data_IF_645820307713
#
_entry.id   IF_645820307713
#
_cell.length_a   1.000
_cell.length_b   1.000
_cell.length_c   1.000
_cell.angle_alpha   90.00
_cell.angle_beta   90.00
_cell.angle_gamma   90.00
#
_symmetry.space_group_name_H-M   'P 1'
#
loop_
_entity.id
_entity.type
_entity.pdbx_description
1 polymer ?
#
# COMPACT_ATOMS: atom_id res chain seq x y z
N UNK A 1 0.77 20.35 -1.15
CA UNK A 1 1.08 19.97 -0.07
C UNK A 1 2.15 20.01 0.56
N UNK A 2 2.05 19.87 1.71
CA UNK A 2 3.42 19.83 2.41
C UNK A 2 3.78 19.36 3.57
N UNK A 3 4.31 17.78 3.44
CA UNK A 3 4.38 16.66 4.32
C UNK A 3 5.72 16.08 4.06
N UNK A 4 6.24 15.81 5.30
CA UNK A 4 7.41 15.29 5.57
C UNK A 4 7.31 13.68 6.25
N UNK A 5 7.95 12.76 5.64
CA UNK A 5 7.99 11.50 6.10
C UNK A 5 9.12 11.11 6.75
N UNK A 6 9.89 12.13 7.59
CA UNK A 6 10.96 11.94 8.19
C UNK A 6 11.09 12.68 9.83
N UNK A 7 10.21 11.96 10.91
CA UNK A 7 10.26 10.54 11.20
C UNK A 7 8.88 9.73 10.45
N UNK A 8 9.55 8.70 10.36
CA UNK A 8 8.19 7.87 9.32
C UNK A 8 7.28 7.56 10.25
N UNK A 9 6.10 8.14 9.86
CA UNK A 9 4.56 8.14 10.37
C UNK A 9 4.18 6.32 10.31
N UNK A 10 4.26 5.69 11.47
CA UNK A 10 4.30 5.00 12.59
C UNK A 10 2.87 5.38 12.67
N UNK A 11 1.80 4.05 11.98
CA UNK A 11 0.16 4.06 12.20
C UNK A 11 -0.22 2.80 12.59
N UNK A 12 -1.19 2.97 13.85
CA UNK A 12 -1.38 1.90 14.84
C UNK A 12 -2.87 1.93 14.59
N UNK A 13 -3.26 0.16 14.40
CA UNK A 13 -4.97 0.07 15.23
C UNK A 13 -4.78 -1.10 16.14
N UNK A 14 -5.96 -1.35 16.07
CA UNK A 14 -6.34 -2.96 17.64
C UNK A 14 -5.56 -3.72 17.02
N UNK A 15 -4.70 -4.43 15.68
CA UNK A 15 -4.22 -5.68 15.42
C UNK A 15 -2.98 -5.34 14.65
N UNK A 16 -2.92 -4.17 14.16
CA UNK A 16 -1.74 -3.89 13.18
C UNK A 16 -1.28 -2.51 13.66
N UNK A 17 0.40 -3.04 13.06
CA UNK A 17 1.43 -1.68 13.40
C UNK A 17 1.76 -1.44 12.13
N UNK A 18 1.36 -0.43 11.34
CA UNK A 18 1.58 -0.09 10.21
C UNK A 18 3.31 0.42 10.36
N UNK A 19 4.03 0.12 9.94
CA UNK A 19 5.40 0.72 10.17
C UNK A 19 6.33 0.69 9.24
N UNK A 20 7.50 0.95 8.68
CA UNK A 20 8.40 1.77 7.76
C UNK A 20 8.77 0.18 7.07
N UNK A 21 9.02 0.06 5.84
CA UNK A 21 9.85 -1.59 4.98
C UNK A 21 10.97 -1.23 5.30
N UNK A 22 11.67 -2.22 5.68
CA UNK A 22 12.71 -2.61 6.25
C UNK A 22 13.78 -4.02 5.27
N UNK A 23 15.17 -3.85 5.29
CA UNK A 23 15.78 -5.01 4.40
C UNK A 23 15.39 -6.03 5.04
N UNK A 24 15.43 -6.38 6.05
CA UNK A 24 14.98 -7.54 6.88
C UNK A 24 13.64 -7.95 6.25
N UNK A 25 12.79 -7.07 5.93
CA UNK A 25 11.38 -7.89 5.10
C UNK A 25 11.41 -8.61 3.50
N UNK A 26 12.95 -8.27 3.55
CA UNK A 26 13.52 -9.27 1.44
C UNK A 26 12.80 -10.02 1.62
N UNK A 27 13.09 -11.18 2.36
CA UNK A 27 12.06 -12.44 2.16
C UNK A 27 10.03 -12.59 2.45
N UNK A 28 9.90 -11.36 2.81
CA UNK A 28 8.28 -11.53 3.58
C UNK A 28 8.03 -10.87 1.86
N UNK A 29 8.62 -9.98 1.53
CA UNK A 29 8.49 -9.11 0.24
C UNK A 29 9.15 -9.68 -0.88
N UNK A 30 9.61 -10.57 -1.22
CA UNK A 30 9.78 -11.57 -2.13
C UNK A 30 8.27 -12.54 -1.99
N UNK A 31 7.89 -13.08 -1.13
CA UNK A 31 7.21 -14.03 -1.36
C UNK A 31 5.64 -13.36 -1.71
N UNK A 32 5.79 -12.68 -1.13
CA UNK A 32 4.24 -11.39 -1.41
C UNK A 32 4.20 -11.10 -2.60
N UNK A 33 5.19 -10.64 -3.40
CA UNK A 33 5.19 -9.99 -4.88
C UNK A 33 5.53 -11.08 -5.66
N UNK A 34 5.40 -12.57 -5.47
CA UNK A 34 5.71 -13.59 -6.40
C UNK A 34 4.34 -14.30 -6.20
N UNK A 35 3.84 -13.91 -5.15
CA UNK A 35 2.54 -14.92 -5.26
C UNK A 35 1.39 -14.88 -6.12
N UNK A 36 1.10 -16.07 -6.78
CA UNK A 36 0.52 -16.12 -7.85
C UNK A 36 -1.15 -15.65 -7.39
N UNK A 37 -1.54 -16.11 -6.56
CA UNK A 37 -2.76 -15.20 -5.93
C UNK A 37 -2.98 -13.66 -5.83
N UNK A 38 -2.25 -13.10 -5.06
CA UNK A 38 -1.69 -11.73 -5.05
C UNK A 38 -1.71 -11.12 -6.90
N UNK A 39 -0.63 -11.70 -7.47
CA UNK A 39 -0.62 -10.84 -8.73
C UNK A 39 -1.91 -11.50 -9.83
N UNK A 40 -3.17 -12.48 -9.53
CA UNK A 40 -4.05 -12.76 -10.32
C UNK A 40 -4.72 -11.37 -11.24
N UNK A 41 -5.15 -9.96 -10.52
CA UNK A 41 -5.48 -9.10 -11.44
C UNK A 41 -4.09 -7.96 -11.60
N UNK A 42 -3.31 -7.74 -10.94
CA UNK A 42 -2.00 -7.45 -11.25
C UNK A 42 -1.27 -7.82 -12.19
N UNK A 43 -0.44 -6.65 -13.13
CA UNK A 43 0.59 -6.85 -13.93
C UNK A 43 1.72 -5.91 -13.72
N UNK A 44 2.55 -6.89 -13.69
CA UNK A 44 4.13 -6.22 -12.98
C UNK A 44 5.31 -7.20 -12.67
N UNK A 45 6.64 -6.62 -13.05
CA UNK A 45 7.28 -7.20 -13.14
C UNK A 45 7.67 -8.12 -12.13
N UNK A 46 7.78 -9.43 -12.42
CA UNK A 46 8.28 -10.42 -11.28
C UNK A 46 9.73 -10.32 -10.53
N UNK A 47 10.01 -10.36 -9.30
CA UNK A 47 10.95 -10.54 -8.78
C UNK A 47 11.48 -11.91 -8.94
N UNK A 48 13.18 -12.16 -9.63
CA UNK A 48 13.77 -13.54 -9.39
C UNK A 48 14.45 -13.98 -8.35
N UNK A 49 14.69 -12.69 -7.49
CA UNK A 49 15.53 -13.65 -5.87
C UNK A 49 15.59 -12.31 -5.30
N UNK A 50 16.22 -12.75 -3.77
CA UNK A 50 16.18 -11.67 -2.87
C UNK A 50 16.75 -10.59 -3.08
N UNK A 51 17.86 -10.08 -4.50
CA UNK A 51 18.73 -9.20 -4.24
C UNK A 51 17.59 -8.10 -5.30
N UNK A 52 17.02 -8.89 -5.99
CA UNK A 52 15.69 -7.69 -6.97
C UNK A 52 14.49 -7.74 -5.52
N UNK A 53 14.65 -8.22 -4.47
CA UNK A 53 13.76 -7.87 -3.33
C UNK A 53 14.37 -6.64 -2.80
N UNK A 54 15.47 -6.49 -2.37
CA UNK A 54 16.36 -5.81 -1.58
C UNK A 54 16.31 -4.10 -2.60
N UNK A 55 16.41 -4.39 -3.93
CA UNK A 55 16.21 -3.21 -4.93
C UNK A 55 14.92 -2.80 -4.50
N UNK A 56 14.40 -3.89 -4.59
CA UNK A 56 12.66 -2.74 -4.27
C UNK A 56 12.68 -2.00 -3.23
N UNK A 57 12.86 -3.10 -2.24
CA UNK A 57 12.68 -2.58 -0.55
C UNK A 57 13.87 -0.53 -0.83
N UNK A 58 15.19 -0.81 -1.57
CA UNK A 58 15.88 0.46 -1.39
C UNK A 58 15.35 1.59 -2.17
N UNK A 59 14.51 1.44 -3.13
CA UNK A 59 13.72 1.72 -4.49
C UNK A 59 12.79 2.85 -3.18
N UNK A 60 11.86 2.03 -2.33
CA UNK A 60 10.93 2.62 -1.66
C UNK A 60 11.36 3.15 -0.42
N UNK A 61 12.31 3.14 0.00
CA UNK A 61 12.92 3.98 1.13
C UNK A 61 13.66 5.16 0.56
N UNK A 62 14.02 5.62 -1.08
CA UNK A 62 14.55 6.34 -1.35
C UNK A 62 13.44 7.09 -1.50
N UNK A 63 11.94 6.88 -2.17
CA UNK A 63 10.74 7.34 -2.47
C UNK A 63 10.23 7.85 -1.04
N UNK A 64 10.87 7.19 0.47
CA UNK A 64 10.26 7.91 1.20
C UNK A 64 11.11 9.09 1.71
N UNK A 65 12.31 8.92 1.88
CA UNK A 65 13.22 9.89 1.84
C UNK A 65 13.16 10.90 1.44
N UNK A 66 13.01 10.60 -0.39
CA UNK A 66 12.51 11.90 -1.06
C UNK A 66 11.44 12.59 -0.98
N UNK A 67 10.13 12.04 -0.05
CA UNK A 67 8.78 12.79 0.32
C UNK A 67 7.89 12.79 -0.83
N UNK A 68 8.11 11.50 -2.00
CA UNK A 68 7.92 11.09 -3.24
C UNK A 68 6.91 10.28 -3.19
N UNK A 69 6.87 9.27 -1.78
CA UNK A 69 5.77 8.30 -1.57
C UNK A 69 6.07 7.71 -0.31
N UNK A 70 5.25 7.54 0.19
CA UNK A 70 4.93 6.47 1.54
C UNK A 70 4.67 4.99 1.36
N UNK A 71 5.06 4.10 2.18
CA UNK A 71 4.57 2.83 1.94
C UNK A 71 4.78 2.14 3.63
N UNK A 72 4.17 1.67 4.26
CA UNK A 72 3.68 0.87 5.34
C UNK A 72 3.32 -0.29 4.97
N UNK A 73 4.58 -1.53 5.68
CA UNK A 73 4.48 -2.95 5.89
C UNK A 73 3.04 -3.25 7.35
N UNK A 74 1.86 -3.66 7.04
CA UNK A 74 1.40 -4.32 7.70
C UNK A 74 1.78 -5.24 8.59
N UNK A 75 2.17 -4.94 9.75
CA UNK A 75 2.68 -5.93 10.51
C UNK A 75 1.31 -6.39 11.94
N UNK A 76 1.55 -7.70 11.98
CA UNK A 76 0.80 -8.33 13.00
C UNK A 76 1.04 -7.63 14.47
N UNK A 77 0.27 -7.65 15.39
CA UNK A 77 0.71 -7.02 16.74
C UNK A 77 1.01 -8.23 17.45
N UNK A 78 -0.03 -9.32 17.37
CA UNK A 78 0.55 -10.76 18.05
C UNK A 78 1.78 -11.51 17.24
N UNK A 79 1.74 -12.20 16.21
CA UNK A 79 2.82 -12.48 15.67
C UNK A 79 3.84 -12.00 14.90
N UNK A 80 4.14 -11.12 15.01
CA UNK A 80 4.92 -9.95 14.66
C UNK A 80 5.01 -10.23 12.64
N UNK A 81 4.23 -10.69 12.09
CA UNK A 81 4.49 -11.24 10.85
C UNK A 81 4.15 -10.51 9.90
N UNK A 82 4.66 -9.87 8.57
CA UNK A 82 4.23 -9.04 7.74
C UNK A 82 3.18 -9.69 6.77
N UNK A 83 1.83 -9.09 7.08
CA UNK A 83 0.51 -10.01 6.19
C UNK A 83 0.35 -8.93 4.97
N UNK A 84 0.68 -7.63 4.49
CA UNK A 84 0.42 -6.95 3.86
C UNK A 84 1.11 -5.71 3.22
N UNK A 85 0.99 -4.90 2.26
CA UNK A 85 1.38 -3.52 2.23
C UNK A 85 0.39 -2.49 1.57
N UNK A 86 0.51 -1.44 1.95
CA UNK A 86 -0.14 -0.40 1.44
C UNK A 86 0.71 0.79 0.76
N UNK A 87 0.55 1.19 0.27
CA UNK A 87 1.69 2.41 -0.49
C UNK A 87 0.80 3.73 -0.81
N UNK A 88 0.96 5.07 -0.37
CA UNK A 88 0.99 6.02 -1.32
C UNK A 88 1.90 6.79 -2.03
N UNK A 89 1.21 6.99 -3.15
CA UNK A 89 1.82 7.27 -4.08
C UNK A 89 1.91 8.37 -5.46
N UNK A 90 2.01 8.54 -6.76
CA UNK A 90 2.14 9.68 -7.66
C UNK A 90 1.36 10.75 -6.96
N UNK A 91 2.21 11.58 -6.33
CA UNK A 91 1.31 12.67 -5.20
C UNK A 91 1.20 13.92 -6.67
N UNK A 92 -0.05 14.47 -6.93
CA UNK A 92 -0.26 15.45 -7.82
C UNK A 92 -0.38 16.62 -6.98
N UNK A 93 0.46 17.14 -6.94
CA UNK A 93 0.37 18.98 -6.12
C UNK A 93 -1.31 19.60 -6.64
N UNK A 94 -1.46 19.77 -7.65
CA UNK A 94 -2.29 20.38 -8.63
C UNK A 94 -3.44 20.27 -8.13
N UNK A 95 -3.95 18.99 -7.64
CA UNK A 95 -4.78 18.44 -7.64
C UNK A 95 -5.17 17.40 -5.84
N UNK A 96 -4.06 18.27 -5.18
CA UNK A 96 -3.94 17.34 -3.98
C UNK A 96 -4.49 16.20 -3.63
N UNK A 97 -4.04 15.12 -5.33
CA UNK A 97 -3.85 14.20 -4.58
C UNK A 97 -2.91 12.75 -5.00
N UNK A 98 -3.57 11.03 -4.19
CA UNK A 98 -2.22 10.47 -4.32
C UNK A 98 -3.02 8.75 -4.91
N UNK A 99 -1.86 8.24 -5.50
CA UNK A 99 -2.63 6.90 -5.70
C UNK A 99 -2.24 6.06 -4.56
N UNK A 100 -3.05 4.93 -4.01
CA UNK A 100 -3.16 4.33 -2.88
C UNK A 100 -3.05 2.92 -3.88
N UNK A 101 -2.07 1.73 -3.07
CA UNK A 101 -1.69 0.52 -4.00
C UNK A 101 -1.72 -0.11 -2.48
N UNK A 102 -2.05 -1.50 -2.99
CA UNK A 102 -2.22 -2.63 -1.95
C UNK A 102 -1.79 -3.72 -1.88
N UNK A 103 -1.52 -4.89 -1.42
CA UNK A 103 -0.59 -5.88 -1.65
C UNK A 103 -1.08 -6.77 -0.35
N UNK A 104 -2.01 -8.03 0.20
CA UNK A 104 -2.29 -8.58 1.16
C UNK A 104 -1.87 -10.17 0.47
N UNK A 105 -1.01 -10.65 1.68
CA UNK A 105 -0.84 -12.23 1.58
C UNK A 105 -2.13 -13.18 1.68
N UNK A 106 -2.50 -14.05 0.86
CA UNK A 106 -3.53 -14.78 0.87
C UNK A 106 -4.13 -15.26 2.20
N UNK A 107 -3.24 -15.74 3.01
CA UNK A 107 -3.47 -16.50 3.88
C UNK A 107 -3.93 -15.67 5.16
N UNK A 108 -4.08 -14.33 4.85
CA UNK A 108 -4.82 -13.35 5.64
C UNK A 108 -5.82 -12.47 5.15
N UNK A 109 -5.88 -12.85 3.97
CA UNK A 109 -6.86 -11.89 3.11
C UNK A 109 -8.58 -12.43 3.88
N UNK A 110 -9.54 -11.79 3.78
CA UNK A 110 -10.68 -12.02 3.95
C UNK A 110 -10.85 -11.90 5.72
N UNK A 111 -10.18 -11.18 6.45
CA UNK A 111 -9.80 -11.31 8.23
C UNK A 111 -10.42 -9.43 8.39
N UNK A 112 -10.26 -8.62 7.27
CA UNK A 112 -10.95 -7.45 7.68
C UNK A 112 -9.46 -6.53 8.10
N UNK A 113 -8.06 -6.88 8.13
CA UNK A 113 -6.85 -6.21 8.14
C UNK A 113 -6.88 -5.28 6.96
N UNK A 114 -7.24 -5.23 5.58
CA UNK A 114 -6.89 -4.53 5.01
C UNK A 114 -8.08 -3.41 5.17
N UNK A 115 -9.01 -3.67 5.38
CA UNK A 115 -9.99 -2.72 5.61
C UNK A 115 -9.69 -1.77 7.01
N UNK A 116 -9.27 -2.43 8.47
CA UNK A 116 -8.27 -2.00 9.05
C UNK A 116 -7.47 -0.38 8.85
N UNK A 117 -6.63 -1.43 8.00
CA UNK A 117 -5.17 -0.16 7.67
C UNK A 117 -6.22 1.24 6.74
N UNK A 118 -7.04 0.13 5.91
CA UNK A 118 -7.09 1.78 5.15
C UNK A 118 -8.04 2.61 6.10
N UNK A 119 -8.55 2.65 7.37
CA UNK A 119 -9.19 3.42 7.54
C UNK A 119 -8.00 4.36 8.32
N UNK A 120 -7.09 3.92 8.86
CA UNK A 120 -6.03 4.90 9.70
C UNK A 120 -5.59 5.37 8.47
N UNK A 121 -5.25 5.08 7.22
CA UNK A 121 -4.68 5.68 6.53
C UNK A 121 -5.25 6.90 5.35
N UNK A 122 -6.40 6.22 5.14
CA UNK A 122 -7.34 7.59 4.70
C UNK A 122 -7.54 9.00 5.12
N UNK A 123 -7.31 8.50 7.23
CA UNK A 123 -7.40 9.56 7.95
C UNK A 123 -5.78 10.27 7.99
N UNK A 124 -5.20 9.65 8.28
CA UNK A 124 -3.85 10.18 7.82
C UNK A 124 -3.59 11.23 6.82
N UNK A 125 -3.86 10.56 5.37
CA UNK A 125 -3.97 11.41 4.29
C UNK A 125 -4.56 12.28 4.37
N UNK A 126 -5.97 12.17 4.46
CA UNK A 126 -6.91 13.53 4.85
C UNK A 126 -6.34 14.69 5.90
N UNK A 127 -5.72 13.96 7.04
CA UNK A 127 -5.82 14.72 7.73
C UNK A 127 -3.79 15.87 8.20
N UNK A 128 -3.11 14.84 8.22
CA UNK A 128 -1.39 14.98 8.33
C UNK A 128 -1.18 15.24 7.05
N UNK A 129 -1.48 14.60 5.17
CA UNK A 129 -1.09 15.11 4.26
C UNK A 129 -1.54 16.30 3.56
N UNK A 130 -2.91 16.46 3.97
CA UNK A 130 -3.70 17.23 3.46
C UNK A 130 -4.58 16.93 1.69
N UNK A 131 -4.28 15.84 1.94
CA UNK A 131 -5.04 15.07 0.31
C UNK A 131 -6.34 15.38 0.33
N UNK A 132 -6.71 15.46 -0.86
CA UNK A 132 -8.22 16.24 -0.95
C UNK A 132 -8.91 14.89 -1.66
N UNK A 133 -7.71 14.02 -2.56
CA UNK A 133 -8.56 13.09 -3.23
C UNK A 133 -7.35 11.44 -3.15
N UNK A 134 -7.78 10.35 -2.97
CA UNK A 134 -7.25 9.28 -3.21
C UNK A 134 -7.58 8.52 -4.66
N UNK A 135 -6.79 8.17 -5.45
CA UNK A 135 -7.56 7.12 -6.56
C UNK A 135 -6.29 6.12 -6.56
N UNK A 136 -7.56 4.95 -6.66
CA UNK A 136 -7.15 3.12 -6.64
C UNK A 136 -7.06 2.81 -7.86
N UNK A 137 -6.44 2.25 -8.86
CA UNK A 137 -6.45 1.46 -9.75
C UNK A 137 -7.31 -0.19 -9.15
N UNK A 138 -7.75 -0.67 -9.72
CA UNK A 138 -8.38 -2.21 -9.26
C UNK A 138 -9.05 -2.82 -11.28
N UNK A 139 -8.59 -3.89 -10.80
CA UNK A 139 -9.25 -4.91 -11.86
C UNK A 139 -10.67 -5.34 -11.60
N UNK A 140 -11.85 -4.78 -12.83
CA UNK A 140 -12.69 -4.87 -12.26
C UNK A 140 -13.67 -6.60 -11.68
N UNK A 141 -12.64 -7.64 -11.81
CA UNK A 141 -12.93 -8.76 -11.73
C UNK A 141 -12.69 -8.74 -10.30
N UNK A 142 -11.93 -8.45 -9.33
CA UNK A 142 -10.99 -8.43 -8.60
C UNK A 142 -12.12 -8.33 -7.10
N UNK A 143 -13.04 -8.63 -6.85
CA UNK A 143 -14.57 -8.70 -6.12
C UNK A 143 -14.04 -7.99 -4.68
N UNK A 144 -12.72 -8.41 -4.17
CA UNK A 144 -12.53 -8.33 -3.09
C UNK A 144 -11.81 -6.45 -3.11
N UNK A 145 -11.21 -6.58 -3.94
CA UNK A 145 -10.56 -4.92 -3.96
C UNK A 145 -11.78 -3.93 -4.20
N UNK A 146 -12.83 -4.61 -5.32
CA UNK A 146 -14.05 -3.55 -5.42
C UNK A 146 -14.73 -3.21 -4.59
N UNK A 147 -15.29 -4.65 -3.55
CA UNK A 147 -15.95 -4.16 -2.26
C UNK A 147 -15.25 -3.31 -1.63
N UNK A 148 -13.52 -3.51 -0.87
CA UNK A 148 -13.04 -2.80 -0.35
C UNK A 148 -12.96 -1.35 -0.81
N UNK A 149 -13.13 -0.81 -1.81
CA UNK A 149 -13.20 0.54 -2.25
C UNK A 149 -14.59 0.81 -2.06
N UNK A 150 -15.44 0.32 -2.31
CA UNK A 150 -17.00 0.71 -2.41
C UNK A 150 -17.09 0.86 -1.06
N UNK A 151 -16.85 0.24 0.00
CA UNK A 151 -16.75 0.51 1.35
C UNK A 151 -16.28 1.82 1.96
N UNK A 152 -15.24 2.10 1.09
CA UNK A 152 -14.21 3.61 1.63
C UNK A 152 -14.80 5.02 0.43
N UNK A 153 -16.27 4.57 0.31
CA UNK A 153 -16.73 5.36 -0.80
C UNK A 153 -16.33 6.20 -1.88
N UNK A 154 -15.24 5.27 -2.46
CA UNK A 154 -14.62 5.47 -3.71
C UNK A 154 -15.72 5.25 -4.91
N UNK A 155 -15.62 6.32 -5.86
CA UNK A 155 -16.22 5.93 -6.86
C UNK A 155 -15.69 5.86 -8.55
N UNK A 156 -16.63 4.65 -8.96
CA UNK A 156 -15.89 4.53 -10.25
C UNK A 156 -15.44 5.24 -11.48
N UNK A 157 -14.20 5.38 -11.74
CA UNK A 157 -14.57 6.32 -13.08
C UNK A 157 -13.84 5.28 -14.38
N UNK A 158 -14.74 5.44 -14.68
CA UNK A 158 -14.47 4.33 -15.86
C UNK A 158 -13.12 4.60 -17.18
N UNK A 159 -13.64 6.03 -17.47
CA UNK A 159 -12.72 6.47 -18.49
C UNK A 159 -11.44 6.87 -17.78
N UNK A 160 -10.52 6.64 -16.39
CA UNK A 160 -9.60 6.44 -15.93
C UNK A 160 -8.82 5.27 -15.88
N UNK A 161 -8.02 5.05 -16.45
CA UNK A 161 -6.99 4.29 -16.67
C UNK A 161 -5.65 4.08 -16.08
N UNK A 162 -5.02 3.37 -15.94
CA UNK A 162 -3.51 2.83 -15.05
C UNK A 162 -2.45 3.14 -16.04
N UNK A 163 -1.41 4.41 -16.60
CA UNK A 163 -0.54 4.32 -17.42
C UNK A 163 0.75 4.13 -17.07
N UNK A 164 0.98 3.45 -15.64
CA UNK A 164 2.68 3.35 -15.56
C UNK A 164 2.50 1.98 -14.82
#
# INVERSE_FOLDING_TARGET
MDFNFNPFPVLNTERLTLRALELNDAKAIFGLRTNKEVNTFITRTMLNNLSEARAFIDSISNSVANNTGVFWVLESKDTAELLGTVGLRNFDIEEDSAEIGYDMHPDFQENGYMSEAFKVILNFAAKQMDLKFIEAFTHKDNNASVALLEKYNFELQPDRKDVG
#
